data_IF_163545758425
#
_entry.id   IF_163545758425
#
_cell.length_a   1.000
_cell.length_b   1.000
_cell.length_c   1.000
_cell.angle_alpha   90.00
_cell.angle_beta   90.00
_cell.angle_gamma   90.00
#
_symmetry.space_group_name_H-M   'P 1'
#
loop_
_entity.id
_entity.type
_entity.pdbx_description
1 polymer ?
#
# COMPACT_ATOMS: atom_id res chain seq x y z
N UNK A 1 -2.50 -13.67 -6.90
CA UNK A 1 -2.61 -13.52 -5.38
C UNK A 1 -3.96 -13.16 -5.10
N UNK A 2 -5.10 -13.47 -4.36
CA UNK A 2 -6.64 -13.83 -4.25
C UNK A 2 -6.89 -12.05 -4.45
N UNK A 3 -6.72 -11.48 -3.92
CA UNK A 3 -6.79 -9.81 -4.20
C UNK A 3 -7.02 -9.46 -5.49
N UNK A 4 -6.40 -9.29 -6.52
CA UNK A 4 -6.38 -9.36 -7.63
C UNK A 4 -6.68 -10.22 -8.37
N UNK A 5 -7.57 -11.45 -8.39
CA UNK A 5 -8.32 -12.05 -8.99
C UNK A 5 -9.43 -11.52 -8.80
N UNK A 6 -9.89 -11.34 -7.30
CA UNK A 6 -11.55 -10.56 -6.93
C UNK A 6 -11.15 -9.48 -7.72
N UNK A 7 -10.63 -8.59 -7.67
CA UNK A 7 -10.78 -7.02 -8.43
C UNK A 7 -11.09 -7.38 -9.90
N UNK A 8 -10.23 -8.33 -10.57
CA UNK A 8 -10.44 -8.61 -11.95
C UNK A 8 -11.83 -8.86 -12.41
N UNK A 9 -12.70 -9.41 -11.27
CA UNK A 9 -14.13 -9.53 -11.75
C UNK A 9 -14.88 -8.64 -11.57
N UNK A 10 -14.74 -7.71 -11.05
CA UNK A 10 -15.41 -6.09 -10.86
C UNK A 10 -15.24 -5.45 -12.30
N UNK A 11 -15.92 -4.79 -12.47
CA UNK A 11 -15.97 -3.45 -13.43
C UNK A 11 -15.07 -2.86 -13.38
N UNK A 12 -14.77 -1.89 -14.15
CA UNK A 12 -13.94 -0.38 -14.67
C UNK A 12 -14.64 0.48 -13.59
N UNK A 13 -14.19 0.96 -13.29
CA UNK A 13 -14.91 2.96 -13.05
C UNK A 13 -16.00 2.05 -12.36
N UNK A 14 -15.80 1.39 -11.25
CA UNK A 14 -16.90 0.71 -10.57
C UNK A 14 -17.20 1.22 -9.23
N UNK A 15 -15.97 1.90 -8.66
CA UNK A 15 -15.63 2.26 -6.92
C UNK A 15 -15.58 4.18 -6.82
N UNK A 16 -15.96 4.33 -6.18
CA UNK A 16 -15.29 6.52 -5.43
C UNK A 16 -14.63 6.18 -4.75
N UNK A 17 -14.32 5.01 -4.20
CA UNK A 17 -13.30 4.55 -3.29
C UNK A 17 -13.03 3.17 -2.68
N UNK A 18 -11.44 3.05 -2.62
CA UNK A 18 -10.93 1.96 -2.36
C UNK A 18 -10.34 2.07 -1.00
N UNK A 19 -10.19 1.23 -0.28
CA UNK A 19 -9.76 1.14 1.35
C UNK A 19 -8.90 0.10 1.35
N UNK A 20 -7.96 0.23 1.40
CA UNK A 20 -6.81 -1.19 2.30
C UNK A 20 -6.30 -1.16 3.50
N UNK A 21 -6.62 -0.55 4.84
CA UNK A 21 -6.22 -0.55 5.88
C UNK A 21 -6.14 -1.53 6.65
N UNK A 22 -4.42 -2.24 7.01
CA UNK A 22 -4.52 -3.72 7.04
C UNK A 22 -4.69 -4.94 6.20
N UNK A 23 -3.87 -4.15 4.93
CA UNK A 23 -4.17 -5.30 3.76
C UNK A 23 -2.45 -5.20 3.53
N UNK A 24 -2.06 -4.16 2.76
CA UNK A 24 -0.83 -3.86 2.22
C UNK A 24 0.38 -4.56 2.95
N UNK A 25 0.19 -5.00 3.98
CA UNK A 25 1.31 -5.22 5.21
C UNK A 25 1.37 -7.05 4.79
N UNK A 26 0.25 -7.61 3.72
CA UNK A 26 0.59 -8.73 3.90
C UNK A 26 0.75 -9.00 2.01
N UNK A 27 1.36 -8.18 1.37
CA UNK A 27 1.76 -8.19 -0.14
C UNK A 27 2.68 -7.34 -0.06
N UNK A 28 3.83 -7.86 -1.04
CA UNK A 28 5.23 -7.37 -0.77
C UNK A 28 5.17 -6.54 -2.11
N UNK A 29 4.86 -7.27 -3.07
CA UNK A 29 4.87 -6.47 -5.02
C UNK A 29 3.40 -5.60 -5.09
N UNK A 30 3.51 -4.26 -4.65
CA UNK A 30 2.21 -4.17 -4.76
C UNK A 30 1.49 -3.33 -6.50
N UNK A 31 2.76 -3.30 -7.32
CA UNK A 31 2.63 -3.25 -8.53
C UNK A 31 0.89 -3.53 -9.06
N UNK A 32 0.35 -4.92 -9.45
CA UNK A 32 -0.54 -4.86 -10.51
C UNK A 32 -1.79 -4.87 -9.71
N UNK A 33 -1.49 -4.90 -7.83
CA UNK A 33 -3.03 -4.16 -6.92
C UNK A 33 -3.01 -2.59 -7.22
N UNK A 34 -1.92 -1.96 -7.46
CA UNK A 34 -2.16 -0.77 -7.53
C UNK A 34 -2.76 -0.34 -9.14
N UNK A 35 -2.79 -0.92 -10.21
CA UNK A 35 -2.65 -0.98 -11.16
C UNK A 35 -4.37 -1.24 -11.51
N UNK A 36 -4.72 -2.39 -10.76
CA UNK A 36 -6.28 -3.04 -10.66
C UNK A 36 -7.26 -2.01 -9.84
N UNK A 37 -6.70 -1.31 -8.92
CA UNK A 37 -7.01 -0.15 -7.87
C UNK A 37 -7.84 0.98 -9.02
N UNK A 38 -6.51 1.20 -10.20
CA UNK A 38 -6.58 2.23 -10.85
C UNK A 38 -7.80 2.20 -11.71
N UNK A 39 -7.78 1.11 -12.23
CA UNK A 39 -8.68 0.47 -13.47
C UNK A 39 -10.12 0.29 -12.41
N UNK A 40 -10.30 0.11 -11.69
CA UNK A 40 -11.55 0.06 -10.48
C UNK A 40 -12.10 1.48 -10.19
N UNK A 41 -11.28 2.34 -10.09
CA UNK A 41 -11.79 3.58 -9.42
C UNK A 41 -12.08 4.50 -10.55
N UNK A 42 -12.95 5.39 -10.09
CA UNK A 42 -13.68 6.31 -11.21
C UNK A 42 -12.71 7.76 -11.15
N UNK A 43 -12.90 8.23 -12.45
CA UNK A 43 -11.77 9.70 -12.18
C UNK A 43 -12.39 10.32 -10.70
N UNK A 44 -11.12 10.52 -9.65
CA UNK A 44 -11.19 12.02 -8.80
C UNK A 44 -11.59 10.70 -7.55
N UNK A 45 -11.67 9.69 -7.78
CA UNK A 45 -11.76 8.64 -6.57
C UNK A 45 -10.23 8.23 -6.07
N UNK A 46 -10.31 8.13 -5.07
CA UNK A 46 -9.55 7.41 -4.14
C UNK A 46 -9.40 6.25 -3.50
N UNK A 47 -7.70 6.37 -3.14
CA UNK A 47 -7.15 4.83 -3.07
C UNK A 47 -6.53 5.23 -1.71
N UNK A 48 -7.24 4.94 -0.44
CA UNK A 48 -7.04 5.27 1.04
C UNK A 48 -6.51 3.89 2.04
N UNK A 49 -5.30 3.76 2.42
CA UNK A 49 -4.24 2.81 2.44
C UNK A 49 -3.42 3.11 3.94
N UNK A 50 -3.54 1.75 4.25
CA UNK A 50 -2.26 2.00 5.44
C UNK A 50 -0.90 1.13 4.92
N UNK A 51 0.24 1.61 5.66
CA UNK A 51 1.77 0.72 5.36
C UNK A 51 2.62 0.50 6.32
N UNK A 52 2.81 -0.22 6.63
CA UNK A 52 4.56 -0.05 7.84
C UNK A 52 5.66 0.21 6.87
N UNK A 53 5.92 0.98 7.37
CA UNK A 53 7.09 1.81 7.15
C UNK A 53 8.42 1.06 6.85
N UNK A 54 9.40 0.98 6.16
CA UNK A 54 10.49 0.50 5.84
C UNK A 54 11.82 0.64 6.49
N UNK A 55 11.98 0.23 7.70
CA UNK A 55 12.92 0.48 9.04
C UNK A 55 14.21 0.05 8.30
N UNK A 56 15.50 0.61 8.20
CA UNK A 56 16.69 -0.39 7.98
C UNK A 56 17.02 -0.46 9.56
N UNK A 57 16.76 -1.01 10.29
CA UNK A 57 16.93 -1.54 11.48
C UNK A 57 16.85 -3.14 11.54
N UNK A 58 15.75 -3.68 10.69
CA UNK A 58 15.97 -5.08 10.27
C UNK A 58 16.81 -5.58 9.81
N UNK A 59 17.32 -6.68 10.03
CA UNK A 59 18.63 -7.13 9.32
C UNK A 59 17.98 -8.17 8.18
N UNK A 60 16.78 -8.25 8.21
CA UNK A 60 16.29 -9.49 7.02
C UNK A 60 16.52 -8.54 5.50
N UNK A 61 16.99 -9.50 4.27
CA UNK A 61 16.84 -9.16 2.86
C UNK A 61 16.09 -7.81 2.66
N UNK A 62 16.74 -7.12 1.77
CA UNK A 62 15.18 -5.98 1.50
C UNK A 62 16.01 -5.74 0.39
N UNK A 63 14.76 -5.52 -0.36
CA UNK A 63 14.61 -4.69 -2.20
C UNK A 63 14.70 -3.66 -1.12
N UNK A 64 15.03 -2.80 -2.26
CA UNK A 64 14.90 -1.24 -2.25
C UNK A 64 13.31 -0.65 -1.84
N UNK A 65 12.33 -1.06 -2.39
CA UNK A 65 10.86 -1.17 -2.73
C UNK A 65 10.54 -1.67 -1.19
N UNK A 66 10.31 -2.80 -1.03
CA UNK A 66 10.14 -3.49 0.03
C UNK A 66 10.72 -4.56 0.69
N UNK A 67 10.19 -4.80 1.94
CA UNK A 67 10.90 -6.24 2.72
C UNK A 67 9.68 -6.81 3.53
N UNK A 68 10.02 -7.97 3.41
CA UNK A 68 9.03 -9.06 4.25
C UNK A 68 9.77 -9.47 5.79
N UNK A 69 9.24 -8.81 6.74
CA UNK A 69 9.56 -8.64 8.15
C UNK A 69 10.09 -9.58 8.86
N UNK A 70 10.85 -10.21 10.32
CA UNK A 70 10.56 -11.19 10.84
C UNK A 70 9.00 -11.45 11.95
N UNK A 71 8.64 -10.31 11.65
CA UNK A 71 7.21 -10.59 11.80
C UNK A 71 6.43 -11.55 10.76
N UNK A 72 6.55 -11.89 10.07
CA UNK A 72 5.52 -12.15 8.38
C UNK A 72 4.83 -11.24 7.54
N UNK A 73 5.29 -9.92 7.50
CA UNK A 73 4.45 -8.87 7.44
C UNK A 73 5.47 -7.91 6.73
N UNK A 74 5.06 -7.29 5.39
CA UNK A 74 5.73 -6.30 4.45
C UNK A 74 6.15 -5.06 5.22
N UNK A 75 6.88 -4.31 4.84
CA UNK A 75 7.28 -3.08 4.94
C UNK A 75 7.62 -2.09 3.29
N UNK A 76 7.05 -1.35 3.33
CA UNK A 76 6.98 -0.65 1.83
C UNK A 76 7.75 0.79 2.61
N UNK A 77 8.42 1.14 1.34
CA UNK A 77 9.56 2.32 1.52
C UNK A 77 8.97 3.49 0.75
N UNK A 78 8.87 4.46 0.90
CA UNK A 78 8.51 5.86 0.90
C UNK A 78 8.93 6.00 -1.02
N UNK A 79 9.80 5.65 -1.49
CA UNK A 79 10.13 5.84 -2.86
C UNK A 79 9.41 4.85 -3.56
N UNK A 80 9.07 3.64 -3.10
CA UNK A 80 8.28 2.45 -3.95
C UNK A 80 6.75 3.22 -4.09
N UNK A 81 6.37 3.78 -3.13
CA UNK A 81 5.36 4.08 -2.88
C UNK A 81 4.89 5.51 -3.73
N UNK A 82 5.77 6.50 -4.04
CA UNK A 82 5.47 7.70 -5.13
C UNK A 82 6.22 6.95 -6.29
N UNK A 83 6.74 5.94 -6.34
CA UNK A 83 7.06 5.32 -7.65
C UNK A 83 5.61 5.10 -8.40
N UNK A 84 5.32 3.81 -7.31
CA UNK A 84 3.85 3.33 -8.32
C UNK A 84 2.61 4.67 -8.14
N UNK A 85 2.43 5.68 -7.54
CA UNK A 85 1.57 6.70 -7.88
C UNK A 85 1.65 7.52 -9.11
N UNK A 86 3.04 7.80 -9.57
CA UNK A 86 3.25 8.43 -10.70
C UNK A 86 3.31 7.43 -11.73
N UNK A 87 3.68 6.01 -12.12
CA UNK A 87 3.30 5.03 -12.84
C UNK A 87 1.94 4.87 -13.17
N UNK A 88 0.88 4.79 -12.39
CA UNK A 88 -0.57 4.63 -12.48
C UNK A 88 -1.04 6.11 -12.89
N UNK A 89 -0.75 7.01 -12.25
CA UNK A 89 -1.10 8.28 -12.61
C UNK A 89 -1.95 8.82 -11.29
N UNK A 90 -1.78 8.57 -10.54
CA UNK A 90 -1.97 8.67 -8.75
C UNK A 90 -1.40 10.34 -8.90
N UNK A 91 -2.44 11.33 -8.19
CA UNK A 91 -1.96 12.03 -7.19
C UNK A 91 -1.99 11.86 -5.60
N UNK A 92 -0.87 12.09 -5.03
CA UNK A 92 -0.49 12.09 -3.42
C UNK A 92 -1.43 13.28 -2.96
N UNK A 93 -2.51 12.79 -2.16
CA UNK A 93 -3.33 13.22 -1.33
C UNK A 93 -2.34 13.92 -0.19
N UNK A 94 -2.56 12.71 0.31
CA UNK A 94 -2.23 13.03 1.61
C UNK A 94 -1.29 11.50 2.50
N UNK A 95 -0.10 12.20 2.94
CA UNK A 95 1.05 10.69 3.99
C UNK A 95 0.87 11.57 5.38
N UNK A 96 0.19 10.30 6.39
CA UNK A 96 0.24 10.60 7.51
C UNK A 96 0.69 9.88 8.26
N UNK A 97 2.42 10.15 8.89
CA UNK A 97 3.03 9.55 9.66
C UNK A 97 2.41 8.84 10.99
N UNK A 98 1.92 7.47 11.84
CA UNK A 98 1.45 7.32 12.44
C UNK A 98 2.36 5.94 13.07
N UNK A 99 1.72 5.65 14.67
CA UNK A 99 1.61 4.20 14.95
C UNK A 99 0.63 3.38 14.53
N UNK A 100 1.10 2.20 13.87
CA UNK A 100 -0.05 1.45 13.10
C UNK A 100 -0.82 0.77 14.48
N UNK A 101 0.41 0.31 15.04
CA UNK A 101 -0.08 -0.60 16.03
C UNK A 101 0.68 -0.66 16.96
N UNK A 102 0.52 -1.23 18.48
CA UNK A 102 1.80 -1.66 19.54
C UNK A 102 2.10 -3.52 19.61
N UNK A 103 3.14 -4.09 19.11
CA UNK A 103 3.37 -5.26 19.26
C UNK A 103 4.95 -5.75 19.78
N UNK A 104 4.48 -7.14 20.78
CA UNK A 104 5.29 -7.11 21.38
C UNK A 104 5.75 -5.81 22.51
N UNK A 105 4.91 -4.52 22.91
CA UNK A 105 5.58 -3.34 23.28
C UNK A 105 6.22 -2.55 22.81
N UNK A 106 6.56 -3.09 21.74
CA UNK A 106 7.30 -2.01 20.47
C UNK A 106 6.34 -1.25 19.53
N UNK A 107 6.61 0.09 19.40
CA UNK A 107 5.41 0.84 18.48
C UNK A 107 6.01 0.18 16.65
N UNK A 108 4.84 0.15 16.11
CA UNK A 108 4.80 -0.17 14.97
C UNK A 108 5.10 0.87 14.05
N UNK A 109 5.83 1.63 13.53
CA UNK A 109 5.64 2.89 12.71
C UNK A 109 5.25 2.59 10.99
N UNK A 110 4.18 3.22 10.90
CA UNK A 110 3.61 2.73 9.36
C UNK A 110 3.15 4.44 9.19
N UNK A 111 2.32 4.68 8.47
CA UNK A 111 1.96 5.52 7.46
C UNK A 111 0.81 5.23 6.96
N UNK A 112 -0.63 6.38 7.01
CA UNK A 112 -1.97 6.23 6.76
C UNK A 112 -1.62 7.43 5.21
N UNK A 113 -2.16 6.73 4.54
CA UNK A 113 -1.95 7.82 2.90
C UNK A 113 -3.45 7.82 2.30
N UNK A 114 -3.67 8.57 1.09
CA UNK A 114 -4.30 8.77 0.42
C UNK A 114 -4.05 9.11 -1.13
N UNK A 115 -4.33 8.64 -1.76
CA UNK A 115 -3.81 9.04 -3.08
C UNK A 115 -5.38 9.43 -3.82
N UNK A 116 -5.22 10.44 -5.40
CA UNK A 116 -6.38 10.26 -6.06
C UNK A 116 -6.14 10.15 -7.32
N UNK A 117 -7.32 9.03 -7.97
CA UNK A 117 -7.09 8.65 -9.64
C UNK A 117 -6.86 9.87 -10.37
#
# INVERSE_FOLDING_TARGET
>A
DDVVHMMQQEAAHSFDLVVAADVFIYIGQLDETVKEVKRLLRPQGLLAFSIENLDTSDQSPVTEDFRLNSTGRYSQSRAYLDKLAQQNGFVVREVHPTVLRVENGQPVQGSLVIWQA
#
